data_IF_345828754420
#
_entry.id   IF_345828754420
#
_cell.length_a   1.000
_cell.length_b   1.000
_cell.length_c   1.000
_cell.angle_alpha   90.00
_cell.angle_beta   90.00
_cell.angle_gamma   90.00
#
_symmetry.space_group_name_H-M   'P 1'
#
loop_
_entity.id
_entity.type
_entity.pdbx_description
1 polymer ?
#
# COMPACT_ATOMS: atom_id res chain seq x y z
N UNK A 1 -15.92 2.37 8.68
CA UNK A 1 -14.46 2.33 8.01
C UNK A 1 -14.00 1.00 8.57
N UNK A 2 -13.57 0.21 7.76
CA UNK A 2 -12.59 -1.06 8.39
C UNK A 2 -11.05 -1.05 8.39
N UNK A 3 -10.70 -0.20 7.40
CA UNK A 3 -9.08 0.28 6.85
C UNK A 3 -8.71 1.76 6.57
N UNK A 4 -8.15 2.42 7.31
CA UNK A 4 -7.62 3.60 6.75
C UNK A 4 -6.17 3.90 6.96
N UNK A 5 -5.47 3.97 5.90
CA UNK A 5 -3.98 4.30 6.01
C UNK A 5 -3.14 5.53 5.07
N UNK A 6 -2.79 6.65 5.55
CA UNK A 6 -2.33 7.62 5.46
C UNK A 6 -0.97 7.60 5.51
N UNK A 7 -0.45 8.40 4.01
CA UNK A 7 0.93 8.49 3.89
C UNK A 7 1.56 8.07 4.43
N UNK A 8 1.55 6.81 4.00
CA UNK A 8 2.43 5.69 4.35
C UNK A 8 3.60 5.42 3.29
N UNK A 9 4.74 5.38 3.48
CA UNK A 9 6.58 4.99 3.48
C UNK A 9 7.07 3.88 4.11
N UNK A 10 7.31 2.79 3.18
CA UNK A 10 8.08 1.68 3.45
C UNK A 10 9.13 1.76 2.57
N UNK A 11 9.90 1.97 3.28
CA UNK A 11 11.87 1.67 2.98
C UNK A 11 12.96 0.57 3.28
N UNK A 12 13.17 -0.33 2.61
CA UNK A 12 14.32 -1.08 2.75
C UNK A 12 15.72 -0.72 2.20
N UNK A 13 16.26 0.57 3.15
CA UNK A 13 17.42 1.22 2.77
C UNK A 13 17.37 2.23 2.34
N UNK A 14 18.10 2.65 0.95
CA UNK A 14 17.57 3.86 0.15
C UNK A 14 16.63 3.40 -0.84
N UNK A 15 16.04 2.20 -0.82
CA UNK A 15 14.90 1.83 -1.69
C UNK A 15 13.75 1.71 -1.00
N UNK A 16 12.83 2.79 -1.62
CA UNK A 16 11.33 2.98 -1.18
C UNK A 16 10.46 2.09 -1.81
N UNK A 17 9.80 0.92 -1.20
CA UNK A 17 9.19 0.13 -1.59
C UNK A 17 7.44 0.85 -1.92
N UNK A 18 7.02 1.48 -0.54
CA UNK A 18 6.06 2.57 -0.71
C UNK A 18 6.66 3.86 -1.15
N UNK A 19 5.85 4.68 -1.15
CA UNK A 19 6.16 6.53 -1.27
C UNK A 19 5.04 6.71 -0.94
N UNK A 20 4.65 7.69 0.34
CA UNK A 20 3.63 8.37 0.31
C UNK A 20 2.25 7.89 -0.11
N UNK A 21 1.89 7.20 0.41
CA UNK A 21 0.58 6.03 -0.44
C UNK A 21 -0.42 6.08 0.67
N UNK A 22 -1.70 6.52 0.37
CA UNK A 22 -2.60 6.27 1.10
C UNK A 22 -4.19 5.11 0.57
N UNK A 23 -4.37 4.43 1.65
CA UNK A 23 -6.06 3.89 1.15
C UNK A 23 -7.22 3.76 1.94
N UNK A 24 -8.09 3.73 1.77
CA UNK A 24 -9.35 3.58 2.74
C UNK A 24 -9.99 2.13 2.29
N UNK A 25 -10.40 1.18 2.69
CA UNK A 25 -11.26 0.29 2.29
C UNK A 25 -12.71 -0.15 3.52
N UNK A 26 -13.40 0.21 3.04
CA UNK A 26 -15.22 0.27 3.80
C UNK A 26 -15.19 -1.37 3.93
N UNK A 27 -16.08 -1.56 4.48
CA UNK A 27 -16.81 -2.90 5.28
C UNK A 27 -17.52 -3.60 4.01
N UNK A 28 -17.04 -5.05 3.69
CA UNK A 28 -17.65 -5.18 2.68
C UNK A 28 -17.01 -4.54 1.23
N UNK A 29 -16.35 -4.09 0.84
CA UNK A 29 -15.21 -4.12 -0.02
C UNK A 29 -14.26 -4.74 -0.60
N UNK A 30 -13.89 -5.69 -1.45
CA UNK A 30 -13.02 -5.86 -2.42
C UNK A 30 -11.70 -5.22 -3.03
N UNK A 31 -10.56 -5.25 -2.48
CA UNK A 31 -9.56 -4.63 -3.35
C UNK A 31 -8.16 -4.90 -3.83
N UNK A 32 -7.75 -5.18 -4.99
CA UNK A 32 -6.91 -5.73 -5.56
C UNK A 32 -6.05 -4.98 -5.46
N UNK A 33 -4.24 -4.96 -5.58
CA UNK A 33 -2.99 -4.16 -5.99
C UNK A 33 -2.70 -5.28 -6.88
N UNK A 34 -2.78 -4.67 -7.93
CA UNK A 34 -1.68 -5.15 -9.30
C UNK A 34 -0.66 -4.28 -9.34
N UNK A 35 0.45 -5.06 -10.50
CA UNK A 35 1.27 -4.42 -11.00
C UNK A 35 2.95 -5.10 -10.88
N UNK A 36 3.65 -4.44 -11.81
CA UNK A 36 4.67 -5.56 -12.00
C UNK A 36 5.80 -6.28 -10.60
N UNK A 37 6.45 -7.16 -10.96
CA UNK A 37 7.91 -7.83 -9.37
C UNK A 37 8.23 -6.83 -9.19
N UNK A 38 8.41 -6.36 -7.80
CA UNK A 38 9.19 -5.25 -6.94
C UNK A 38 8.24 -4.11 -7.01
N UNK A 39 7.33 -4.37 -7.24
CA UNK A 39 6.17 -2.48 -7.36
C UNK A 39 5.86 -2.64 -5.87
N UNK A 40 6.07 -3.06 -4.44
CA UNK A 40 5.99 -2.74 -3.45
C UNK A 40 4.92 -3.96 -3.32
N UNK A 41 3.75 -4.59 -3.70
CA UNK A 41 2.83 -4.76 -3.54
C UNK A 41 2.34 -5.52 -1.82
N UNK A 42 3.36 -6.65 -1.85
CA UNK A 42 3.80 -7.64 -0.73
C UNK A 42 4.20 -6.60 0.59
N UNK A 43 4.57 -5.49 0.30
CA UNK A 43 4.85 -5.00 0.90
C UNK A 43 4.48 -3.75 1.76
N UNK A 44 3.18 -3.16 0.78
CA UNK A 44 2.16 -2.39 1.19
C UNK A 44 1.12 -2.53 2.34
#
# INVERSE_FOLDING_TARGET
MLLDARNITKAFGAFKAVDNASIAIKQGEVLGLIGPNGAGKSTF
#
